data_IF_834798150911
#
_entry.id   IF_834798150911
#
_cell.length_a   1.000
_cell.length_b   1.000
_cell.length_c   1.000
_cell.angle_alpha   90.00
_cell.angle_beta   90.00
_cell.angle_gamma   90.00
#
_symmetry.space_group_name_H-M   'P 1'
#
loop_
_entity.id
_entity.type
_entity.pdbx_description
1 polymer ?
#
# COMPACT_ATOMS: atom_id res chain seq x y z
N UNK A 1 -18.27 -8.75 -0.15
CA UNK A 1 -17.51 -7.31 0.47
C UNK A 1 -18.41 -6.17 1.50
N UNK A 2 -19.43 -6.23 0.64
CA UNK A 2 -20.16 -4.88 1.56
C UNK A 2 -21.53 -5.47 2.08
N UNK A 3 -21.49 -5.12 3.59
CA UNK A 3 -22.19 -5.53 4.70
C UNK A 3 -23.22 -4.40 5.08
N UNK A 4 -24.21 -4.60 5.29
CA UNK A 4 -24.81 -2.95 5.77
C UNK A 4 -25.03 -3.24 7.13
N UNK A 5 -24.82 -2.17 8.19
CA UNK A 5 -25.31 -2.15 9.85
C UNK A 5 -24.38 -2.79 10.68
N UNK A 6 -22.84 -2.74 9.47
CA UNK A 6 -21.83 -3.38 10.48
C UNK A 6 -21.22 -2.09 10.77
N UNK A 7 -20.99 -1.74 11.56
CA UNK A 7 -19.33 -0.56 12.32
C UNK A 7 -18.13 -1.08 11.67
N UNK A 8 -17.81 0.23 11.52
CA UNK A 8 -16.26 0.10 11.18
C UNK A 8 -15.41 -0.75 11.93
N UNK A 9 -15.13 -1.90 11.29
CA UNK A 9 -14.29 -2.98 11.44
C UNK A 9 -13.03 -3.27 11.18
N UNK A 10 -12.94 -3.10 9.69
CA UNK A 10 -11.99 -3.75 8.06
C UNK A 10 -10.65 -3.06 8.52
N UNK A 11 -9.63 -3.49 8.41
CA UNK A 11 -8.52 -3.04 8.40
C UNK A 11 -7.67 -3.31 7.03
N UNK A 12 -6.97 -2.35 5.56
CA UNK A 12 -6.28 -2.94 4.72
C UNK A 12 -5.04 -3.30 5.61
N UNK A 13 -4.24 -4.49 5.28
CA UNK A 13 -2.81 -4.58 5.90
C UNK A 13 -2.18 -4.42 3.90
N UNK A 14 -0.89 -3.18 4.07
CA UNK A 14 -0.12 -3.64 3.43
C UNK A 14 1.22 -4.24 3.45
N UNK A 15 1.85 -4.52 2.31
CA UNK A 15 3.91 -4.91 2.49
C UNK A 15 3.60 -5.64 1.34
N UNK A 16 5.18 -6.07 1.80
CA UNK A 16 6.20 -7.20 0.89
C UNK A 16 5.38 -8.29 0.31
N UNK A 17 5.63 -9.16 -0.95
CA UNK A 17 5.40 -10.29 -1.52
C UNK A 17 6.93 -11.33 -0.54
N UNK A 18 7.28 -10.70 -0.87
CA UNK A 18 9.18 -11.08 -0.14
C UNK A 18 9.25 -10.30 0.81
N UNK A 19 9.47 -11.14 1.95
CA UNK A 19 10.01 -10.57 3.74
C UNK A 19 10.65 -11.83 4.46
N UNK A 20 11.27 -11.18 5.59
CA UNK A 20 11.99 -12.12 5.90
C UNK A 20 11.61 -12.95 7.04
N UNK A 21 11.97 -14.23 7.42
CA UNK A 21 10.89 -14.28 8.74
C UNK A 21 10.22 -13.73 9.80
N UNK A 22 11.31 -12.90 10.70
CA UNK A 22 10.79 -12.30 11.41
C UNK A 22 10.17 -11.16 11.44
N UNK A 23 10.11 -10.57 9.93
CA UNK A 23 9.13 -9.45 9.45
C UNK A 23 7.42 -10.07 9.40
N UNK A 24 7.62 -11.68 8.76
CA UNK A 24 6.70 -12.21 8.78
C UNK A 24 6.38 -12.85 10.19
N UNK A 25 6.41 -13.04 10.91
CA UNK A 25 6.05 -13.25 12.41
C UNK A 25 5.53 -11.96 12.75
N UNK A 26 6.62 -10.69 13.02
CA UNK A 26 5.92 -9.72 13.08
C UNK A 26 4.37 -9.11 13.09
N UNK A 27 4.54 -9.67 11.32
CA UNK A 27 3.22 -9.26 10.56
C UNK A 27 2.11 -10.23 11.53
N UNK A 28 2.30 -11.44 11.36
CA UNK A 28 1.33 -12.72 12.61
C UNK A 28 0.95 -11.88 13.86
N UNK A 29 1.96 -11.49 14.07
CA UNK A 29 1.69 -11.01 15.73
C UNK A 29 0.47 -9.91 15.75
N UNK A 30 1.15 -8.72 15.06
CA UNK A 30 0.30 -7.61 15.04
C UNK A 30 -1.57 -7.96 13.86
N UNK A 31 -1.62 -9.22 13.11
CA UNK A 31 -2.45 -9.64 13.09
C UNK A 31 -3.39 -10.10 14.26
N UNK A 32 -2.32 -11.02 15.22
CA UNK A 32 -3.35 -11.51 16.18
C UNK A 32 -3.82 -10.33 17.06
N UNK A 33 -3.08 -9.21 17.47
CA UNK A 33 -3.77 -8.26 18.02
C UNK A 33 -4.86 -7.82 17.56
N UNK A 34 -4.72 -7.52 16.36
CA UNK A 34 -6.20 -7.14 15.50
C UNK A 34 -7.45 -8.21 15.92
N UNK A 35 -6.85 -9.10 15.53
CA UNK A 35 -7.94 -10.27 16.05
C UNK A 35 -8.29 -10.39 17.07
N UNK A 36 -7.86 -9.80 18.30
CA UNK A 36 -8.39 -10.21 19.64
C UNK A 36 -9.17 -8.60 19.80
N UNK A 37 -9.30 -8.05 19.16
CA UNK A 37 -10.37 -6.87 19.19
C UNK A 37 -11.01 -6.78 18.07
N UNK A 38 -11.43 -8.06 17.57
CA UNK A 38 -12.55 -8.04 16.47
C UNK A 38 -12.47 -7.15 15.24
N UNK A 39 -10.96 -6.79 14.52
CA UNK A 39 -10.63 -6.13 13.96
C UNK A 39 -10.50 -7.17 12.74
N UNK A 40 -11.42 -7.04 11.26
CA UNK A 40 -11.52 -7.77 9.79
C UNK A 40 -10.22 -6.96 9.24
N UNK A 41 -9.65 -8.33 7.99
CA UNK A 41 -8.45 -7.78 7.41
C UNK A 41 -8.88 -7.81 6.16
N UNK A 42 -8.39 -6.84 5.48
CA UNK A 42 -8.55 -6.73 3.81
C UNK A 42 -6.58 -6.87 3.26
N UNK A 43 -6.50 -7.75 2.38
CA UNK A 43 -5.32 -7.70 1.65
C UNK A 43 -5.21 -7.73 0.41
N UNK A 44 -3.84 -7.60 -0.16
CA UNK A 44 -3.91 -7.88 -1.81
C UNK A 44 -3.33 -9.37 -2.16
N UNK A 45 -3.93 -10.71 -1.20
CA UNK A 45 -4.15 -12.01 -1.67
C UNK A 45 -2.29 -12.94 -1.54
N UNK A 46 -1.44 -12.04 -1.76
CA UNK A 46 -0.03 -12.91 -2.45
C UNK A 46 0.42 -13.56 -0.87
N UNK A 47 1.58 -13.78 -0.70
CA UNK A 47 2.61 -14.06 0.41
C UNK A 47 3.01 -12.97 1.36
N UNK A 48 3.67 -13.89 2.32
CA UNK A 48 4.73 -12.27 2.86
C UNK A 48 3.34 -11.66 3.61
N UNK A 49 3.56 -10.50 3.65
CA UNK A 49 2.42 -9.43 4.90
C UNK A 49 1.21 -9.53 3.93
N UNK A 50 1.16 -10.18 2.93
CA UNK A 50 -0.37 -9.76 2.45
C UNK A 50 -1.28 -11.86 3.20
N UNK A 51 0.03 -12.19 3.36
CA UNK A 51 -0.95 -13.68 4.34
C UNK A 51 -0.50 -13.82 6.15
N UNK A 52 0.52 -13.31 6.39
CA UNK A 52 0.72 -13.08 7.67
C UNK A 52 -0.09 -12.41 8.71
N UNK A 53 -0.62 -11.32 8.43
CA UNK A 53 -1.64 -10.69 9.22
C UNK A 53 -3.03 -11.52 9.64
N UNK A 54 -3.36 -12.04 8.93
CA UNK A 54 -4.84 -13.40 8.29
C UNK A 54 -4.19 -14.10 9.56
N UNK A 55 -2.94 -14.95 9.35
CA UNK A 55 -2.84 -15.72 9.75
C UNK A 55 -2.76 -15.62 11.88
N UNK A 56 -2.46 -14.31 12.12
CA UNK A 56 -2.52 -13.98 13.29
C UNK A 56 -3.94 -13.79 13.73
N UNK A 57 -4.74 -12.49 13.14
CA UNK A 57 -6.15 -12.53 13.46
C UNK A 57 -6.83 -13.66 13.44
N UNK A 58 -6.59 -14.79 12.69
CA UNK A 58 -7.76 -16.48 12.48
C UNK A 58 -7.56 -16.64 14.26
N UNK A 59 -6.08 -16.79 14.62
CA UNK A 59 -5.67 -17.04 15.83
C UNK A 59 -6.48 -16.17 17.16
N UNK A 60 -6.45 -14.87 16.98
CA UNK A 60 -7.12 -13.85 17.37
C UNK A 60 -8.47 -13.84 17.79
N UNK A 61 -8.78 -14.04 16.44
CA UNK A 61 -10.57 -14.54 16.87
C UNK A 61 -11.18 -15.37 17.33
N UNK A 62 -10.32 -16.43 16.70
CA UNK A 62 -10.55 -17.67 17.65
C UNK A 62 -11.01 -17.59 19.30
N UNK A 63 -9.60 -17.10 19.77
CA UNK A 63 -9.70 -16.83 21.30
C UNK A 63 -10.68 -16.26 21.98
N UNK A 64 -11.51 -15.11 20.81
CA UNK A 64 -12.16 -14.26 21.34
C UNK A 64 -13.55 -14.82 20.85
N UNK A 65 -13.47 -16.11 20.30
CA UNK A 65 -14.88 -16.82 19.81
C UNK A 65 -15.57 -15.90 18.99
N UNK A 66 -15.06 -15.29 18.55
CA UNK A 66 -15.83 -14.41 16.97
C UNK A 66 -16.03 -15.52 16.30
N UNK A 67 -17.35 -15.70 15.80
CA UNK A 67 -17.24 -15.90 14.56
C UNK A 67 -17.93 -15.35 13.35
N UNK A 68 -17.62 -15.71 12.19
CA UNK A 68 -17.55 -14.82 10.80
C UNK A 68 -16.59 -14.03 10.61
N UNK A 69 -15.15 -13.83 11.39
CA UNK A 69 -14.50 -13.23 11.18
C UNK A 69 -14.31 -13.25 9.44
N UNK A 70 -13.74 -11.68 9.00
CA UNK A 70 -13.46 -11.44 7.66
C UNK A 70 -12.06 -11.41 7.39
N UNK A 71 -12.15 -12.50 5.83
CA UNK A 71 -11.20 -12.38 5.63
C UNK A 71 -10.74 -11.94 4.23
N UNK A 72 -10.08 -10.74 3.53
CA UNK A 72 -10.96 -10.08 2.65
C UNK A 72 -9.63 -10.21 1.45
N UNK A 73 -9.45 -10.80 0.67
CA UNK A 73 -8.45 -10.82 -0.54
C UNK A 73 -9.06 -9.75 -1.99
N UNK A 74 -8.39 -9.01 -2.07
CA UNK A 74 -8.66 -8.27 -3.22
C UNK A 74 -7.25 -8.24 -4.41
N UNK A 75 -7.63 -8.44 -5.38
CA UNK A 75 -6.69 -8.78 -6.53
C UNK A 75 -7.21 -8.43 -8.08
N UNK A 76 -6.54 -8.59 -9.05
CA UNK A 76 -6.88 -8.34 -10.09
C UNK A 76 -6.04 -9.31 -11.50
N UNK A 77 -6.37 -9.36 -12.57
CA UNK A 77 -5.70 -10.41 -13.64
C UNK A 77 -4.60 -9.97 -13.67
N UNK A 78 -4.04 -8.96 -14.04
CA UNK A 78 -2.66 -8.77 -14.21
C UNK A 78 -1.74 -9.54 -13.07
N UNK A 79 -2.36 -9.61 -11.99
CA UNK A 79 -1.13 -9.66 -10.61
C UNK A 79 -1.29 -11.20 -10.08
N UNK A 80 -2.70 -11.80 -9.97
CA UNK A 80 -3.27 -12.82 -9.14
C UNK A 80 -2.64 -14.24 -9.40
N UNK A 81 -1.71 -14.31 -11.24
CA UNK A 81 -0.41 -15.18 -11.13
C UNK A 81 0.90 -15.01 -9.81
N UNK A 82 0.84 -13.58 -9.92
CA UNK A 82 1.98 -13.57 -9.36
C UNK A 82 1.86 -13.81 -7.50
N UNK A 83 0.75 -13.26 -7.42
CA UNK A 83 0.35 -12.81 -5.99
C UNK A 83 -1.22 -13.72 -5.56
N UNK A 84 -1.02 -15.19 -5.70
CA UNK A 84 -1.68 -15.54 -5.72
C UNK A 84 -3.04 -15.57 -4.39
N UNK A 85 -4.13 -15.90 -4.14
CA UNK A 85 -5.03 -16.06 -3.10
C UNK A 85 -4.56 -16.73 -1.99
N UNK A 86 -4.19 -16.68 -0.95
CA UNK A 86 -3.81 -17.52 0.31
C UNK A 86 -4.96 -18.07 0.64
N UNK A 87 -5.14 -19.52 1.06
CA UNK A 87 -6.35 -20.33 1.40
C UNK A 87 -7.06 -19.31 2.30
N UNK A 88 -6.65 -18.44 3.46
CA UNK A 88 -7.13 -18.22 5.01
C UNK A 88 -8.21 -17.22 3.99
N UNK A 89 -8.13 -16.52 2.76
CA UNK A 89 -8.95 -15.57 2.35
C UNK A 89 -9.96 -16.06 1.73
N UNK A 90 -11.85 -15.83 2.73
CA UNK A 90 -12.68 -16.12 2.53
C UNK A 90 -13.53 -15.49 1.89
N UNK A 91 -13.63 -14.24 1.88
CA UNK A 91 -14.28 -12.99 0.64
C UNK A 91 -12.75 -12.54 -0.23
N UNK A 92 -13.19 -13.65 -1.51
CA UNK A 92 -11.94 -12.57 -3.19
C UNK A 92 -13.29 -12.10 -3.79
N UNK A 93 -12.30 -11.23 -4.50
CA UNK A 93 -12.95 -10.60 -4.72
C UNK A 93 -11.87 -9.87 -5.90
N UNK A 94 -12.19 -10.17 -7.15
CA UNK A 94 -11.23 -10.12 -8.70
C UNK A 94 -11.60 -8.06 -9.05
N UNK A 95 -10.83 -7.59 -9.16
CA UNK A 95 -11.58 -6.02 -9.80
C UNK A 95 -10.58 -6.18 -11.10
N UNK A 96 -11.39 -5.35 -12.17
CA UNK A 96 -10.96 -5.30 -13.47
C UNK A 96 -9.21 -4.65 -13.59
N UNK A 97 -8.72 -3.74 -12.46
CA UNK A 97 -7.34 -3.54 -12.90
C UNK A 97 -6.73 -2.73 -11.58
N UNK A 98 -5.53 -2.51 -11.57
CA UNK A 98 -4.94 -1.84 -10.46
C UNK A 98 -5.60 -0.76 -9.72
N UNK A 99 -5.77 0.06 -10.12
CA UNK A 99 -6.35 1.68 -10.01
C UNK A 99 -7.80 0.94 -9.40
N UNK A 100 -8.98 0.11 -9.94
CA UNK A 100 -9.92 -0.21 -9.20
C UNK A 100 -9.52 -0.85 -8.04
N UNK A 101 -8.68 -1.86 -8.05
CA UNK A 101 -7.93 -2.73 -7.08
C UNK A 101 -7.44 -1.57 -5.81
N UNK A 102 -6.76 -0.63 -6.21
CA UNK A 102 -6.30 0.71 -4.93
C UNK A 102 -7.76 1.04 -4.80
N UNK A 103 -8.58 1.74 -5.66
CA UNK A 103 -9.82 2.18 -5.30
C UNK A 103 -10.31 1.53 -4.07
N UNK A 104 -10.76 0.18 -4.37
CA UNK A 104 -11.29 -0.51 -3.31
C UNK A 104 -11.22 -0.77 -1.82
N UNK A 105 -9.17 -1.23 -1.82
CA UNK A 105 -9.14 -0.76 -0.58
C UNK A 105 -9.25 0.29 0.12
N UNK A 106 -9.25 1.46 -0.46
CA UNK A 106 -9.35 2.35 0.50
C UNK A 106 -11.13 3.38 0.82
N UNK A 107 -11.87 2.54 -0.04
CA UNK A 107 -13.23 2.79 0.49
C UNK A 107 -13.91 1.77 0.87
N UNK A 108 -13.50 0.50 1.40
CA UNK A 108 -13.67 -0.45 2.28
C UNK A 108 -13.16 -0.39 3.85
N UNK A 109 -11.62 -0.12 3.64
CA UNK A 109 -11.29 -0.13 4.58
C UNK A 109 -10.93 1.51 5.20
N UNK A 110 -11.33 0.93 6.63
CA UNK A 110 -11.33 2.05 7.72
C UNK A 110 -10.12 2.22 8.38
N UNK A 111 -8.88 2.23 8.01
CA UNK A 111 -7.65 2.22 8.18
C UNK A 111 -6.56 1.08 7.53
N UNK A 112 -5.70 1.60 7.91
CA UNK A 112 -4.42 0.91 6.85
C UNK A 112 -2.99 0.37 7.91
N UNK A 113 -2.62 -0.40 8.11
CA UNK A 113 -1.37 -0.75 8.08
C UNK A 113 -0.56 -1.15 7.17
N UNK A 114 0.54 -0.66 7.38
CA UNK A 114 1.39 -0.58 6.26
C UNK A 114 2.53 -1.45 6.53
N UNK A 115 3.35 -2.74 6.37
CA UNK A 115 4.54 -3.52 6.49
C UNK A 115 5.67 -2.98 5.54
N UNK A 116 6.65 -3.47 5.72
CA UNK A 116 8.13 -3.39 4.84
C UNK A 116 7.85 -4.20 3.76
N UNK A 117 7.89 -3.58 2.61
CA UNK A 117 7.63 -4.08 1.09
C UNK A 117 8.49 -3.30 0.33
N UNK A 118 7.83 -3.85 -1.24
CA UNK A 118 8.88 -3.34 -2.19
C UNK A 118 8.37 -2.08 -2.99
N UNK A 119 8.47 -2.01 -4.39
CA UNK A 119 7.95 -0.71 -5.18
C UNK A 119 6.31 -0.98 -5.23
N UNK A 120 5.46 -2.24 -5.33
CA UNK A 120 4.03 -1.88 -4.55
C UNK A 120 3.35 -1.88 -3.56
N UNK A 121 4.20 -1.74 -2.57
CA UNK A 121 3.85 -1.32 -1.22
C UNK A 121 4.20 0.24 -1.41
N UNK A 122 5.29 0.78 -2.09
CA UNK A 122 5.64 2.32 -2.59
C UNK A 122 4.41 2.77 -3.02
N UNK A 123 3.95 1.77 -3.81
CA UNK A 123 2.57 2.70 -4.88
C UNK A 123 1.65 2.65 -3.93
N UNK A 124 1.08 1.83 -3.59
CA UNK A 124 0.06 1.60 -2.45
C UNK A 124 0.09 2.72 -1.74
N UNK A 125 1.30 3.17 -0.80
CA UNK A 125 1.33 4.30 -0.06
C UNK A 125 1.20 5.28 -0.93
N UNK A 126 2.17 5.63 -1.87
CA UNK A 126 1.80 7.30 -2.69
C UNK A 126 0.41 7.64 -3.02
N UNK A 127 -0.45 6.34 -3.87
CA UNK A 127 -2.17 6.23 -3.71
C UNK A 127 -2.78 6.87 -2.50
N UNK A 128 -2.17 5.91 -1.76
CA UNK A 128 -3.00 6.67 0.20
C UNK A 128 -2.69 8.03 -0.26
N UNK A 129 -1.38 8.56 0.47
CA UNK A 129 -1.09 9.69 0.47
C UNK A 129 -1.75 10.38 -0.42
N UNK A 130 -1.18 10.54 -1.49
CA UNK A 130 -1.93 11.20 -2.92
C UNK A 130 -3.26 11.53 -2.41
N UNK A 131 -4.30 10.84 -2.11
CA UNK A 131 -5.81 11.28 -1.77
C UNK A 131 -5.80 11.76 -0.63
N UNK A 132 -5.52 11.50 0.48
CA UNK A 132 -5.42 12.01 1.75
C UNK A 132 -4.95 13.75 2.00
N UNK A 133 -4.09 13.91 0.69
CA UNK A 133 -3.36 15.19 0.43
C UNK A 133 -4.07 16.48 -0.50
N UNK A 134 -5.42 15.85 -0.99
CA UNK A 134 -6.37 16.48 -1.51
C UNK A 134 -7.18 17.48 -0.40
N UNK A 135 -7.27 18.50 -0.99
CA UNK A 135 -7.99 19.19 0.32
C UNK A 135 -9.25 18.81 0.56
N UNK A 136 -9.77 18.55 -0.42
CA UNK A 136 -11.37 17.80 0.16
C UNK A 136 -11.09 16.54 1.18
N UNK A 137 -10.46 15.96 1.17
CA UNK A 137 -10.09 14.94 2.16
C UNK A 137 -9.16 15.31 3.75
N UNK A 138 -8.88 16.68 3.75
CA UNK A 138 -8.71 17.17 5.06
C UNK A 138 -8.93 16.60 6.03
N UNK A 139 -10.34 17.14 6.31
CA UNK A 139 -11.46 16.60 7.88
C UNK A 139 -11.33 15.12 7.91
N UNK A 140 -11.39 14.25 6.81
CA UNK A 140 -11.64 12.59 6.82
C UNK A 140 -10.57 12.15 7.70
N UNK A 141 -11.57 11.40 9.34
CA UNK A 141 -10.36 11.35 9.84
C UNK A 141 -9.96 9.19 8.85
N UNK A 142 -8.65 8.93 8.60
CA UNK A 142 -8.30 7.62 7.92
C UNK A 142 -6.94 7.17 8.52
N UNK A 143 -7.45 5.91 9.63
CA UNK A 143 -6.01 6.08 10.49
C UNK A 143 -4.83 5.42 9.50
N UNK A 144 -3.61 5.90 9.62
CA UNK A 144 -2.41 4.97 9.07
C UNK A 144 -1.33 4.75 9.92
N UNK A 145 -1.49 3.02 10.07
CA UNK A 145 0.28 2.93 10.67
C UNK A 145 1.73 2.33 10.16
N UNK A 146 2.59 2.68 9.96
CA UNK A 146 3.45 2.01 9.19
C UNK A 146 4.07 1.17 10.52
N UNK A 147 4.75 0.30 10.39
CA UNK A 147 4.72 -0.63 11.10
C UNK A 147 5.67 -1.92 10.74
N UNK A 148 6.71 -2.35 11.44
CA UNK A 148 7.64 -3.15 11.15
C UNK A 148 8.21 -4.03 12.90
N UNK A 149 9.01 -4.81 13.00
CA UNK A 149 10.04 -5.42 13.90
C UNK A 149 11.40 -4.49 13.69
N UNK A 150 12.01 -4.92 15.02
CA UNK A 150 13.26 -3.07 15.20
C UNK A 150 14.35 -4.03 13.65
N UNK A 151 14.29 -5.05 13.35
CA UNK A 151 15.32 -5.10 12.17
C UNK A 151 14.89 -3.78 10.96
N UNK A 152 13.27 -3.57 10.77
CA UNK A 152 12.64 -2.72 9.60
C UNK A 152 12.80 -0.87 10.33
N UNK A 153 13.55 -0.58 11.51
CA UNK A 153 13.74 0.70 12.06
C UNK A 153 14.10 1.50 10.61
N UNK A 154 15.37 1.10 9.99
CA UNK A 154 16.24 1.83 8.92
C UNK A 154 15.34 2.19 7.61
N UNK A 155 14.46 0.71 7.63
CA UNK A 155 13.40 0.75 6.41
C UNK A 155 12.34 2.07 6.41
N UNK A 156 11.74 1.89 7.67
CA UNK A 156 10.76 3.04 7.91
C UNK A 156 11.09 4.38 8.16
N UNK A 157 13.12 4.65 8.58
CA UNK A 157 13.34 5.80 8.60
C UNK A 157 14.03 6.18 7.27
N UNK A 158 14.00 5.60 5.86
CA UNK A 158 14.38 5.60 4.64
C UNK A 158 13.17 6.48 4.20
N UNK A 159 11.59 5.61 4.06
CA UNK A 159 10.36 5.53 3.78
C UNK A 159 9.96 7.20 4.23
N UNK A 160 10.12 7.13 5.19
CA UNK A 160 10.22 8.90 5.73
C UNK A 160 10.34 9.63 5.51
N UNK A 161 11.99 9.85 5.34
CA UNK A 161 12.68 10.92 5.03
C UNK A 161 11.94 10.88 2.67
N UNK A 162 12.07 9.71 2.35
CA UNK A 162 11.39 9.89 1.01
C UNK A 162 10.21 10.51 0.95
N UNK A 163 8.95 10.19 1.75
CA UNK A 163 7.60 11.06 1.59
C UNK A 163 7.79 12.66 2.09
N UNK A 164 9.31 12.60 3.05
CA UNK A 164 8.80 14.51 3.65
C UNK A 164 9.84 14.81 2.59
N UNK A 165 10.43 14.47 1.74
CA UNK A 165 11.50 15.24 0.50
C UNK A 165 10.61 15.44 -0.49
N UNK A 166 9.74 14.31 -0.72
CA UNK A 166 9.10 14.48 -1.69
C UNK A 166 7.50 15.34 -1.96
N UNK A 167 6.73 14.56 -0.78
CA UNK A 167 5.69 15.27 -0.97
C UNK A 167 5.28 16.48 0.37
N UNK A 168 6.49 16.44 1.14
CA UNK A 168 6.00 17.56 2.14
C UNK A 168 6.07 16.95 3.86
N UNK A 169 6.02 17.54 5.06
CA UNK A 169 5.38 17.35 6.04
C UNK A 169 3.98 17.03 6.48
N UNK A 170 3.24 18.06 5.67
CA UNK A 170 1.88 17.27 5.86
C UNK A 170 1.39 15.75 5.17
N UNK A 171 2.34 14.91 4.61
CA UNK A 171 2.22 14.02 4.52
C UNK A 171 2.84 13.02 5.45
N UNK A 172 3.78 13.35 5.72
CA UNK A 172 4.12 12.46 7.56
C UNK A 172 3.19 12.99 8.33
N UNK A 173 2.37 13.74 8.24
CA UNK A 173 1.11 14.33 9.56
C UNK A 173 -0.09 13.00 9.23
N UNK A 174 0.08 12.71 7.96
CA UNK A 174 -1.18 11.86 7.27
C UNK A 174 -0.42 10.01 7.90
N UNK A 175 0.45 9.54 8.68
CA UNK A 175 0.26 8.32 9.05
C UNK A 175 1.49 8.84 10.58
N UNK A 176 1.39 7.16 11.55
CA UNK A 176 2.31 7.19 12.25
C UNK A 176 3.18 5.99 12.25
N UNK A 177 5.05 6.00 12.58
CA UNK A 177 5.52 4.89 12.74
C UNK A 177 5.63 4.40 13.81
N UNK A 178 5.60 2.84 14.03
CA UNK A 178 5.60 2.43 14.84
C UNK A 178 6.36 1.03 15.03
N UNK A 179 7.23 0.91 15.62
CA UNK A 179 8.51 0.18 15.82
C UNK A 179 8.08 -0.93 16.60
N UNK A 180 8.26 -2.09 16.30
CA UNK A 180 8.78 -3.35 17.45
C UNK A 180 7.28 -3.39 18.40
N UNK A 181 6.52 -2.96 18.28
CA UNK A 181 5.24 -2.94 19.30
C UNK A 181 3.44 -2.93 18.65
N UNK A 182 3.60 -4.22 18.68
CA UNK A 182 2.27 -5.03 18.34
C UNK A 182 1.13 -4.62 18.51
N UNK A 183 1.29 -4.27 19.91
CA UNK A 183 0.21 -4.14 20.78
C UNK A 183 -0.38 -2.50 20.88
N UNK A 184 0.21 -1.40 20.28
CA UNK A 184 0.33 -0.45 20.09
C UNK A 184 -0.44 0.14 18.67
N UNK A 185 0.08 -0.97 17.73
CA UNK A 185 -0.42 -0.23 16.48
C UNK A 185 -1.96 -0.86 16.53
N UNK A 186 -2.30 -2.01 17.35
CA UNK A 186 -3.51 -2.37 17.46
C UNK A 186 -4.40 -1.67 17.94
N UNK A 187 -4.15 -0.90 18.88
CA UNK A 187 -4.14 -0.01 19.94
C UNK A 187 -5.03 1.28 19.10
N UNK A 188 -3.85 1.77 18.54
CA UNK A 188 -3.81 3.14 17.27
C UNK A 188 -5.30 3.00 16.63
N UNK A 189 -4.98 1.79 15.51
CA UNK A 189 -5.94 1.28 14.43
C UNK A 189 -7.48 1.60 15.62
N UNK A 190 -7.52 0.72 16.59
CA UNK A 190 -8.86 0.66 17.83
C UNK A 190 -9.89 1.96 17.76
N UNK A 191 -8.53 2.77 17.75
CA UNK A 191 -8.65 4.33 18.34
C UNK A 191 -9.10 4.64 17.31
N UNK A 192 -8.71 4.95 15.98
CA UNK A 192 -8.97 5.58 14.55
C UNK A 192 -10.31 4.80 14.14
N UNK A 193 -10.82 3.76 14.11
CA UNK A 193 -11.60 2.92 14.06
C UNK A 193 -13.06 3.76 14.50
N UNK A 194 -12.91 4.32 16.20
CA UNK A 194 -13.78 5.16 16.77
C UNK A 194 -13.79 6.21 16.07
N UNK A 195 -12.82 6.80 15.97
CA UNK A 195 -12.92 8.72 15.23
C UNK A 195 -13.61 7.96 13.70
N UNK A 196 -13.52 7.06 12.73
CA UNK A 196 -13.85 6.88 11.86
C UNK A 196 -15.93 6.56 12.03
N UNK A 197 -16.05 6.12 12.83
CA UNK A 197 -17.19 5.70 13.10
C UNK A 197 -18.04 6.91 13.66
N UNK A 198 -17.57 7.77 14.33
CA UNK A 198 -18.49 8.97 15.05
C UNK A 198 -17.97 9.74 13.62
N UNK A 199 -17.25 10.03 12.93
CA UNK A 199 -17.36 10.92 11.43
C UNK A 199 -18.59 10.54 10.57
N UNK A 200 -18.21 8.96 10.30
CA UNK A 200 -19.63 8.38 9.44
C UNK A 200 -21.14 8.87 9.65
N UNK A 201 -20.91 8.47 11.40
CA UNK A 201 -22.24 8.78 11.83
C UNK A 201 -22.83 10.35 11.42
N UNK A 202 -21.89 11.57 11.76
CA UNK A 202 -22.19 12.90 11.65
C UNK A 202 -22.10 13.33 10.64
N UNK A 203 -21.33 12.65 9.18
CA UNK A 203 -21.65 13.20 7.90
C UNK A 203 -22.42 12.24 7.11
N UNK A 204 -23.36 11.49 7.78
CA UNK A 204 -24.43 10.18 6.75
C UNK A 204 -23.99 9.55 6.28
N UNK A 205 -23.03 9.46 6.40
CA UNK A 205 -22.42 8.45 5.61
C UNK A 205 -22.20 6.96 5.38
N UNK A 206 -21.94 6.16 4.69
CA UNK A 206 -22.07 4.73 4.88
C UNK A 206 -21.10 3.85 5.78
N UNK A 207 -21.01 2.86 6.46
CA UNK A 207 -20.07 2.29 7.37
C UNK A 207 -19.32 1.41 6.00
N UNK A 208 -19.78 0.89 5.40
CA UNK A 208 -19.38 -0.24 4.66
C UNK A 208 -18.09 0.24 3.55
N UNK A 209 -18.88 1.36 3.09
CA UNK A 209 -17.70 1.74 1.72
C UNK A 209 -18.02 3.65 1.97
N UNK A 210 -16.22 4.03 2.02
CA UNK A 210 -16.12 5.53 1.73
C UNK A 210 -16.71 6.56 1.11
N UNK A 211 -17.60 6.50 0.94
CA UNK A 211 -18.49 7.64 -0.13
C UNK A 211 -18.29 9.20 -0.65
N UNK A 212 -17.76 9.35 1.12
CA UNK A 212 -17.02 10.86 1.06
C UNK A 212 -16.16 10.96 0.46
N UNK A 213 -15.15 10.36 0.88
CA UNK A 213 -13.45 10.16 0.28
C UNK A 213 -13.75 10.98 -1.23
N UNK A 214 -13.38 11.69 -1.61
CA UNK A 214 -12.84 12.83 -2.93
C UNK A 214 -11.70 11.69 -3.34
N UNK A 215 -11.68 11.12 -4.35
CA UNK A 215 -10.55 10.42 -5.36
C UNK A 215 -10.64 11.30 -6.67
N UNK A 216 -9.25 11.64 -6.84
CA UNK A 216 -9.40 12.68 -8.20
C UNK A 216 -9.33 11.02 -9.11
N UNK A 217 -9.14 12.27 -10.81
CA UNK A 217 -9.54 11.32 -11.83
C UNK A 217 -7.85 10.72 -11.73
N UNK A 218 -6.94 11.45 -11.52
CA UNK A 218 -5.48 10.91 -11.78
C UNK A 218 -5.51 9.73 -10.83
N UNK A 219 -5.81 9.35 -9.82
CA UNK A 219 -6.27 8.09 -9.31
C UNK A 219 -6.36 6.79 -10.15
N UNK A 220 -7.88 7.17 -10.79
CA UNK A 220 -8.80 6.31 -11.45
C UNK A 220 -8.61 5.88 -12.59
N UNK A 221 -7.74 6.73 -13.66
CA UNK A 221 -7.33 6.28 -15.06
C UNK A 221 -6.35 5.28 -14.61
N UNK A 222 -6.55 4.34 -15.39
CA UNK A 222 -5.63 3.13 -16.12
C UNK A 222 -4.91 3.93 -16.36
N UNK A 223 -3.18 3.51 -15.41
CA UNK A 223 -2.19 3.32 -16.18
C UNK A 223 -1.57 2.28 -17.07
N UNK A 224 -1.08 2.63 -18.52
CA UNK A 224 -0.47 2.07 -18.77
C UNK A 224 0.54 1.60 -19.07
N UNK A 225 1.58 1.00 -18.43
CA UNK A 225 2.85 1.37 -18.42
C UNK A 225 3.98 0.90 -19.98
N UNK A 226 4.62 1.78 -20.54
CA UNK A 226 5.07 1.58 -21.54
C UNK A 226 6.29 2.56 -21.68
N UNK A 227 7.45 2.77 -23.09
CA UNK A 227 8.32 3.50 -22.73
C UNK A 227 7.72 5.00 -23.11
N UNK A 228 6.74 5.49 -23.49
CA UNK A 228 6.18 6.70 -24.32
C UNK A 228 5.44 7.63 -22.55
N UNK A 229 4.77 6.25 -22.28
CA UNK A 229 3.77 6.93 -21.13
C UNK A 229 4.74 7.25 -19.61
N UNK A 230 5.97 6.52 -19.65
CA UNK A 230 6.48 6.36 -18.86
C UNK A 230 7.59 7.97 -18.90
N UNK A 231 8.23 8.01 -20.07
CA UNK A 231 9.09 8.93 -20.53
C UNK A 231 8.11 10.54 -20.38
N UNK A 232 7.18 10.88 -20.26
CA UNK A 232 5.72 11.56 -20.24
C UNK A 232 5.40 12.10 -18.81
N UNK A 233 6.07 11.14 -17.71
CA UNK A 233 5.36 11.14 -16.44
C UNK A 233 6.19 12.87 -16.08
N UNK A 234 5.03 13.67 -15.44
CA UNK A 234 5.62 14.92 -14.42
C UNK A 234 6.24 14.65 -13.13
N UNK A 235 7.77 14.67 -12.78
CA UNK A 235 8.41 14.24 -11.98
C UNK A 235 9.21 15.76 -11.39
N UNK A 236 8.24 16.91 -11.81
CA UNK A 236 8.51 18.26 -11.42
C UNK A 236 8.12 18.61 -10.12
N UNK A 237 8.70 19.17 -9.52
CA UNK A 237 8.34 19.64 -7.62
C UNK A 237 7.39 21.46 -7.83
N UNK A 238 6.85 21.74 -8.88
CA UNK A 238 6.71 23.07 -9.05
C UNK A 238 5.09 22.07 -9.55
N UNK A 239 3.95 21.20 -8.41
CA UNK A 239 2.94 21.19 -8.79
C UNK A 239 2.41 20.51 -7.14
N UNK A 240 1.15 20.76 -7.11
CA UNK A 240 0.47 20.10 -5.88
C UNK A 240 0.90 18.78 -5.29
N UNK A 241 1.32 18.41 -4.14
CA UNK A 241 1.72 17.63 -3.36
C UNK A 241 0.52 16.14 -3.79
N UNK A 242 -0.45 16.46 -3.76
CA UNK A 242 -1.43 15.13 -4.44
C UNK A 242 -1.54 14.86 -6.05
N UNK A 243 -1.30 15.74 -6.71
CA UNK A 243 -0.57 15.71 -8.24
C UNK A 243 0.67 15.16 -8.56
N UNK A 244 1.99 15.35 -7.54
CA UNK A 244 3.18 14.74 -7.36
C UNK A 244 2.92 13.13 -7.21
N UNK A 245 2.24 13.06 -6.26
CA UNK A 245 2.01 11.62 -5.61
C UNK A 245 1.35 10.70 -6.66
N UNK A 246 0.58 11.41 -7.49
CA UNK A 246 -0.45 10.59 -8.75
C UNK A 246 0.69 10.09 -9.60
N UNK A 247 1.75 11.31 -9.93
CA UNK A 247 2.44 10.84 -10.98
C UNK A 247 3.51 9.64 -10.55
N UNK A 248 4.14 10.38 -9.03
CA UNK A 248 4.96 8.84 -8.37
C UNK A 248 4.22 7.46 -8.48
N UNK A 249 3.25 7.60 -7.59
CA UNK A 249 2.32 6.48 -8.24
C UNK A 249 2.55 5.53 -9.69
N UNK A 250 2.58 6.15 -10.60
CA UNK A 250 2.15 5.86 -12.00
C UNK A 250 3.41 5.25 -12.41
N UNK A 251 4.77 6.21 -11.55
CA UNK A 251 6.18 5.69 -12.07
C UNK A 251 6.78 4.30 -10.99
N UNK A 252 6.29 4.03 -9.38
CA UNK A 252 6.43 2.76 -9.40
C UNK A 252 5.39 2.01 -9.50
N UNK A 253 4.36 1.93 -10.16
CA UNK A 253 3.30 1.12 -11.14
C UNK A 253 4.13 0.87 -12.34
N UNK A 254 5.12 1.46 -12.77
CA UNK A 254 5.65 0.84 -14.20
C UNK A 254 6.72 0.31 -13.95
N UNK A 255 7.15 1.05 -12.81
CA UNK A 255 8.53 -0.23 -12.26
C UNK A 255 7.97 -1.29 -11.77
N UNK A 256 6.82 -1.76 -11.05
CA UNK A 256 5.93 -2.79 -11.10
C UNK A 256 5.95 -3.96 -12.17
N UNK A 257 5.50 -3.24 -13.20
CA UNK A 257 4.95 -3.56 -14.69
C UNK A 257 6.08 -4.10 -15.04
N UNK A 258 7.38 -3.41 -15.31
CA UNK A 258 8.86 -4.10 -16.07
C UNK A 258 9.10 -5.05 -14.96
N UNK A 259 9.11 -5.06 -13.85
CA UNK A 259 9.70 -6.61 -13.16
C UNK A 259 8.57 -7.53 -12.81
N UNK A 260 7.64 -7.68 -12.89
CA UNK A 260 6.48 -8.98 -12.69
C UNK A 260 5.47 -9.40 -13.62
N UNK A 261 5.01 -8.14 -14.40
CA UNK A 261 4.22 -8.31 -16.00
C UNK A 261 4.79 -8.67 -16.78
N UNK A 262 4.38 -10.10 -17.43
CA UNK A 262 4.75 -10.63 -18.77
C UNK A 262 4.61 -9.31 -20.18
N UNK A 263 3.63 -8.62 -20.04
CA UNK A 263 4.09 -7.80 -21.08
C UNK A 263 5.29 -6.57 -20.59
N UNK A 264 5.25 -6.03 -19.35
CA UNK A 264 6.47 -5.11 -18.55
C UNK A 264 7.38 -5.54 -19.32
N UNK A 265 7.95 -6.76 -18.74
CA UNK A 265 9.36 -8.03 -18.74
C UNK A 265 9.62 -8.08 -20.27
N UNK A 266 8.83 -8.41 -21.35
CA UNK A 266 9.22 -8.10 -23.04
C UNK A 266 9.64 -6.83 -23.57
N UNK A 267 8.40 -5.75 -22.98
CA UNK A 267 8.63 -4.41 -23.82
C UNK A 267 10.24 -3.93 -22.77
N UNK A 268 10.51 -4.49 -21.87
CA UNK A 268 12.09 -3.75 -21.18
C UNK A 268 13.05 -4.73 -21.87
N UNK A 269 12.87 -6.16 -22.03
CA UNK A 269 13.84 -6.83 -23.23
C UNK A 269 14.30 -6.83 -24.75
N UNK A 270 13.09 -5.93 -25.29
CA UNK A 270 13.12 -5.29 -26.76
C UNK A 270 13.54 -3.82 -26.78
N UNK A 271 13.05 -3.11 -25.49
CA UNK A 271 13.08 -1.82 -26.09
C UNK A 271 14.55 -1.37 -25.03
N UNK A 272 14.68 -1.92 -23.90
CA UNK A 272 15.61 -1.50 -22.83
C UNK A 272 14.43 -1.30 -21.67
N UNK A 273 15.51 -0.15 -20.77
CA UNK A 273 14.56 0.39 -19.60
C UNK A 273 13.94 1.11 -20.13
N UNK A 274 12.95 1.39 -18.59
CA UNK A 274 11.75 3.07 -19.20
C UNK A 274 12.94 3.68 -18.54
N UNK A 275 12.99 5.08 -19.85
CA UNK A 275 13.53 6.17 -19.74
C UNK A 275 12.69 7.36 -18.75
N UNK A 276 13.11 7.52 -17.41
CA UNK A 276 12.30 8.58 -16.65
C UNK A 276 13.09 10.11 -16.66
N UNK A 277 12.80 11.52 -16.57
CA UNK A 277 12.52 12.45 -16.56
C UNK A 277 12.05 13.12 -15.48
N UNK A 278 12.78 14.23 -14.90
CA UNK A 278 12.43 14.93 -13.66
C UNK A 278 12.98 15.57 -12.70
N UNK A 279 13.20 16.36 -12.12
CA UNK A 279 13.83 17.66 -11.22
C UNK A 279 14.83 16.43 -10.26
N UNK A 280 15.90 17.10 -10.81
CA UNK A 280 17.37 16.34 -10.18
C UNK A 280 17.49 15.90 -9.27
N UNK A 281 16.73 16.44 -7.85
CA UNK A 281 16.86 15.58 -6.54
C UNK A 281 15.47 14.54 -6.47
N UNK A 282 14.23 14.70 -6.84
CA UNK A 282 13.27 13.96 -6.67
C UNK A 282 13.76 12.53 -7.55
N UNK A 283 14.13 12.65 -8.58
CA UNK A 283 14.79 11.57 -9.55
C UNK A 283 16.33 10.74 -8.30
N UNK A 284 17.22 11.94 -7.34
CA UNK A 284 17.91 11.29 -6.14
C UNK A 284 17.27 10.66 -5.75
N UNK A 285 16.08 11.09 -5.28
CA UNK A 285 15.76 10.53 -4.15
C UNK A 285 14.68 9.08 -3.70
N UNK A 286 14.46 9.01 -5.29
CA UNK A 286 13.49 7.98 -5.82
C UNK A 286 14.41 7.01 -5.73
N UNK A 287 15.88 7.31 -7.05
CA UNK A 287 16.58 6.05 -7.10
C UNK A 287 17.09 5.55 -5.59
N UNK A 288 17.77 6.90 -4.69
CA UNK A 288 18.01 5.98 -3.62
C UNK A 288 17.58 4.88 -2.71
N UNK A 289 15.97 5.59 -2.82
CA UNK A 289 15.14 4.36 -2.34
C UNK A 289 14.91 3.00 -3.32
N UNK A 290 14.94 3.22 -4.18
CA UNK A 290 14.62 1.91 -4.79
C UNK A 290 16.06 0.93 -5.18
N UNK A 291 17.54 1.41 -5.38
CA UNK A 291 18.89 0.85 -4.52
C UNK A 291 18.41 -0.07 -2.85
N UNK A 292 17.75 1.30 -2.23
CA UNK A 292 17.37 0.75 -1.19
C UNK A 292 16.58 -0.85 -0.93
N UNK A 293 15.31 -0.80 -1.87
CA UNK A 293 14.91 -1.74 -1.99
C UNK A 293 15.37 -3.72 -2.14
N UNK A 294 16.67 -2.84 -3.54
CA UNK A 294 17.10 -3.69 -4.05
C UNK A 294 18.27 -4.48 -2.93
N UNK A 295 18.65 -3.79 -2.03
CA UNK A 295 19.80 -3.97 -1.24
C UNK A 295 19.20 -4.70 -0.50
N UNK A 296 17.97 -4.76 -0.09
CA UNK A 296 16.72 -5.73 0.63
C UNK A 296 16.56 -6.77 -0.21
N UNK A 297 16.49 -7.07 -0.94
CA UNK A 297 16.36 -7.97 -1.77
C UNK A 297 14.53 -7.82 -1.92
N UNK A 298 13.67 -6.54 -1.87
CA UNK A 298 12.25 -6.71 -2.15
C UNK A 298 11.83 -6.70 -3.24
N UNK A 299 12.26 -6.72 -4.73
CA UNK A 299 12.52 -6.46 -6.06
C UNK A 299 11.86 -7.71 -6.53
N UNK A 300 12.62 -8.52 -6.41
CA UNK A 300 12.59 -10.24 -6.98
C UNK A 300 12.52 -10.92 -5.74
N UNK A 301 12.30 -12.20 -5.91
CA UNK A 301 12.19 -13.20 -4.56
C UNK A 301 13.74 -13.75 -4.54
N UNK A 302 14.66 -13.97 -6.10
CA UNK A 302 15.45 -14.82 -6.10
C UNK A 302 16.61 -14.33 -7.31
N UNK A 303 16.98 -13.35 -7.38
CA UNK A 303 18.43 -12.94 -8.50
C UNK A 303 19.44 -12.02 -7.33
N UNK A 304 20.72 -12.73 -7.34
CA UNK A 304 21.65 -11.48 -6.97
C UNK A 304 21.85 -10.66 -8.05
N UNK A 305 21.79 -10.79 -9.56
CA UNK A 305 22.26 -9.70 -11.01
C UNK A 305 20.69 -8.62 -10.89
N UNK A 306 19.87 -8.59 -9.99
CA UNK A 306 18.56 -7.90 -10.64
C UNK A 306 19.66 -6.51 -11.09
N UNK A 307 18.55 -6.24 -12.60
CA UNK A 307 18.79 -5.42 -13.49
C UNK A 307 17.64 -4.19 -13.35
N UNK A 308 17.81 -3.29 -12.86
CA UNK A 308 16.77 -2.34 -12.89
C UNK A 308 16.73 -2.16 -14.40
N UNK A 309 14.99 -1.92 -14.05
CA UNK A 309 13.97 -2.24 -15.43
C UNK A 309 13.70 -0.29 -16.07
N UNK A 310 14.10 0.60 -14.83
CA UNK A 310 13.72 2.09 -15.20
C UNK A 310 15.61 2.65 -15.11
N UNK A 311 15.74 3.94 -16.11
CA UNK A 311 16.90 4.78 -15.77
C UNK A 311 16.53 6.16 -15.85
N UNK A 312 16.97 7.22 -15.12
CA UNK A 312 16.69 8.26 -14.99
C UNK A 312 18.01 9.17 -16.20
N UNK A 313 17.34 9.61 -16.90
CA UNK A 313 17.97 10.51 -17.99
C UNK A 313 17.91 11.73 -17.71
N UNK A 314 18.74 12.83 -17.96
CA UNK A 314 19.25 14.16 -18.11
C UNK A 314 18.03 15.05 -19.03
N UNK A 315 17.62 15.50 -17.97
CA UNK A 315 16.75 16.78 -18.84
C UNK A 315 17.32 17.56 -19.70
#
# INVERSE_FOLDING_TARGET
AIKPGIEPNKVVCWGGHAITDDEYEYCKEVGYRLGLRKIDIITGCGPGAMKGPMKGALIGQSKQRIQGGRFIGITEPGIIAAESPNPIVNELVIMPDIEKRLETFIRLGHGVIVFPGGVGTMEEILYLLGILLDNGNCDIPFPVVMTGNENSRSYFEKIDQFIKNTLGESAANRYQIIIDDPIQVAKVIQSGLVEVTEFRKNMDDAFHFNWRLKIDDLFQQPFHPDHQSMANLDLGKDQEKHILAANLRKAFSGIVTGNVKENGIEAIEKFGPFKLTGDPMLCDEIDDLLHGFIKQHRMKLIDADYRPCYEFVAS
#
